data_IF_667654374312
#
_entry.id   IF_667654374312
#
_cell.length_a   1.000
_cell.length_b   1.000
_cell.length_c   1.000
_cell.angle_alpha   90.00
_cell.angle_beta   90.00
_cell.angle_gamma   90.00
#
_symmetry.space_group_name_H-M   'P 1'
#
loop_
_entity.id
_entity.type
_entity.pdbx_description
1 polymer ?
#
# COMPACT_ATOMS: atom_id res chain seq x y z
N UNK A 1 -67.07 -26.66 -30.07
CA UNK A 1 -65.50 -26.58 -29.98
C UNK A 1 -64.92 -26.67 -28.64
N UNK A 2 -63.83 -27.54 -29.01
CA UNK A 2 -63.13 -27.88 -28.37
C UNK A 2 -61.23 -27.27 -28.06
N UNK A 3 -61.35 -26.30 -26.87
CA UNK A 3 -59.86 -25.82 -26.70
C UNK A 3 -59.12 -26.64 -26.33
N UNK A 4 -57.85 -26.84 -27.07
CA UNK A 4 -57.08 -27.49 -26.68
C UNK A 4 -55.99 -26.60 -26.08
N UNK A 5 -55.56 -26.44 -24.39
CA UNK A 5 -54.70 -25.99 -23.53
C UNK A 5 -53.26 -26.84 -23.99
N UNK A 6 -52.43 -25.64 -24.13
CA UNK A 6 -51.06 -26.30 -24.90
C UNK A 6 -50.33 -25.73 -23.47
N UNK A 7 -49.90 -26.61 -22.50
CA UNK A 7 -48.68 -26.62 -21.61
C UNK A 7 -47.51 -26.45 -22.12
N UNK A 8 -46.70 -25.21 -21.96
CA UNK A 8 -45.41 -25.16 -22.36
C UNK A 8 -44.88 -25.06 -21.06
N UNK A 9 -43.98 -26.61 -21.28
CA UNK A 9 -42.90 -26.41 -19.84
C UNK A 9 -42.20 -26.21 -20.15
N UNK A 10 -41.48 -24.68 -20.11
CA UNK A 10 -40.30 -24.02 -19.18
C UNK A 10 -39.14 -24.79 -18.43
N UNK A 11 -38.65 -25.28 -19.28
CA UNK A 11 -37.48 -26.08 -18.61
C UNK A 11 -36.42 -25.05 -18.62
N UNK A 12 -36.15 -24.89 -17.23
CA UNK A 12 -35.04 -24.46 -16.63
C UNK A 12 -33.66 -24.82 -16.17
N UNK A 13 -32.81 -24.62 -17.32
CA UNK A 13 -31.93 -25.61 -17.49
C UNK A 13 -30.62 -24.58 -16.35
N UNK A 14 -30.40 -24.91 -15.38
CA UNK A 14 -29.17 -24.69 -14.00
C UNK A 14 -28.27 -24.81 -14.24
N UNK A 15 -27.84 -23.98 -14.92
CA UNK A 15 -26.36 -24.07 -15.73
C UNK A 15 -25.65 -24.06 -14.22
N UNK A 16 -25.12 -25.10 -13.59
CA UNK A 16 -24.49 -25.32 -12.82
C UNK A 16 -22.73 -25.18 -12.88
N UNK A 17 -22.07 -23.83 -12.42
CA UNK A 17 -20.83 -23.33 -12.92
C UNK A 17 -19.55 -24.09 -11.71
N UNK A 18 -18.57 -25.06 -12.36
CA UNK A 18 -17.70 -25.39 -12.17
C UNK A 18 -16.68 -23.86 -11.53
N UNK A 19 -16.88 -23.75 -10.31
CA UNK A 19 -16.39 -22.98 -9.19
C UNK A 19 -14.56 -22.72 -9.27
N UNK A 20 -14.00 -22.03 -10.43
CA UNK A 20 -12.69 -22.36 -10.13
C UNK A 20 -11.97 -21.15 -9.08
N UNK A 21 -10.70 -21.35 -8.53
CA UNK A 21 -10.05 -20.52 -7.93
C UNK A 21 -9.15 -20.06 -8.29
N UNK A 22 -8.96 -18.38 -8.32
CA UNK A 22 -7.69 -17.88 -9.43
C UNK A 22 -7.18 -16.73 -8.47
N UNK A 23 -6.18 -17.45 -7.90
CA UNK A 23 -5.45 -16.62 -7.08
C UNK A 23 -4.10 -15.86 -8.05
N UNK A 24 -4.12 -14.31 -7.74
CA UNK A 24 -2.61 -14.03 -8.09
C UNK A 24 -1.96 -13.11 -7.50
N UNK A 25 -0.34 -13.00 -7.57
CA UNK A 25 0.30 -12.39 -6.27
C UNK A 25 1.71 -12.80 -6.18
N UNK A 26 2.45 -12.01 -5.13
CA UNK A 26 4.21 -12.52 -5.42
C UNK A 26 4.42 -13.64 -4.56
N UNK A 27 5.12 -14.31 -5.15
CA UNK A 27 5.98 -15.32 -3.98
C UNK A 27 6.67 -14.71 -2.87
N UNK A 28 6.39 -15.49 -1.74
CA UNK A 28 7.20 -14.46 -0.50
C UNK A 28 7.71 -15.53 0.44
N UNK A 29 8.03 -16.94 -0.22
CA UNK A 29 8.54 -17.69 0.01
C UNK A 29 7.63 -18.61 1.47
N UNK A 30 6.69 -18.49 0.92
CA UNK A 30 5.26 -19.68 2.06
C UNK A 30 4.37 -20.21 1.20
N UNK A 31 4.20 -21.48 0.95
CA UNK A 31 2.90 -22.26 0.63
C UNK A 31 1.74 -21.42 0.88
N UNK A 32 0.70 -22.07 0.33
CA UNK A 32 -0.88 -21.96 0.17
C UNK A 32 -1.33 -23.12 1.12
N UNK A 33 -2.35 -22.98 1.42
CA UNK A 33 -2.65 -23.96 2.34
C UNK A 33 -4.62 -23.89 1.95
N UNK A 34 -4.91 -25.26 1.27
CA UNK A 34 -6.33 -25.39 0.74
C UNK A 34 -7.46 -26.57 1.96
N UNK A 35 -8.29 -26.14 2.30
CA UNK A 35 -9.16 -26.71 2.49
C UNK A 35 -9.91 -27.58 1.18
N UNK A 36 -10.70 -28.75 0.97
CA UNK A 36 -11.32 -29.76 0.20
C UNK A 36 -11.93 -30.50 0.42
N UNK A 37 -13.09 -29.82 0.40
CA UNK A 37 -14.14 -30.70 0.65
C UNK A 37 -14.83 -31.93 -0.26
N UNK A 38 -15.01 -32.76 0.47
CA UNK A 38 -15.72 -33.79 -0.80
C UNK A 38 -16.75 -33.06 -1.81
N UNK A 39 -16.59 -34.09 -2.38
CA UNK A 39 -17.16 -33.56 -4.25
C UNK A 39 -18.91 -33.52 -3.64
N UNK A 40 -19.37 -32.93 -4.64
CA UNK A 40 -21.34 -33.17 -4.37
C UNK A 40 -21.54 -34.64 -4.81
N UNK A 41 -21.20 -35.21 -5.57
CA UNK A 41 -21.27 -36.49 -6.04
C UNK A 41 -21.25 -37.91 -5.07
N UNK A 42 -20.21 -36.85 -3.98
CA UNK A 42 -20.49 -37.96 -2.42
C UNK A 42 -18.86 -38.90 -2.84
N UNK A 43 -18.16 -38.56 -3.60
CA UNK A 43 -16.74 -39.50 -4.76
C UNK A 43 -15.96 -39.00 -4.94
N UNK A 44 -14.71 -39.16 -4.35
CA UNK A 44 -13.83 -37.90 -3.34
C UNK A 44 -13.83 -36.84 -3.48
N UNK A 45 -12.56 -35.92 -3.13
CA UNK A 45 -12.59 -34.61 -3.09
C UNK A 45 -12.80 -33.42 -4.21
N UNK A 46 -13.71 -32.25 -3.73
CA UNK A 46 -13.49 -31.50 -4.55
C UNK A 46 -12.56 -30.73 -5.82
N UNK A 47 -11.24 -31.07 -5.42
CA UNK A 47 -10.67 -30.51 -6.26
C UNK A 47 -9.86 -31.11 -7.01
N UNK A 48 -9.81 -31.43 -8.30
CA UNK A 48 -9.28 -31.72 -9.22
C UNK A 48 -8.28 -31.77 -10.08
N UNK A 49 -7.36 -30.86 -10.22
CA UNK A 49 -6.25 -30.17 -10.61
C UNK A 49 -5.53 -28.43 -10.12
N UNK A 50 -4.73 -28.59 -9.80
CA UNK A 50 -4.05 -27.76 -9.26
C UNK A 50 -2.44 -27.20 -10.04
N UNK A 51 -2.85 -25.69 -10.56
CA UNK A 51 -1.15 -24.87 -11.41
C UNK A 51 -0.88 -23.80 -10.97
N UNK A 52 0.07 -23.51 -10.95
CA UNK A 52 0.84 -22.31 -10.78
C UNK A 52 1.66 -22.22 -11.85
N UNK A 53 1.47 -21.02 -12.43
CA UNK A 53 1.92 -20.73 -13.60
C UNK A 53 1.55 -21.26 -14.48
N UNK A 54 0.63 -22.06 -14.86
CA UNK A 54 -0.15 -22.47 -15.87
C UNK A 54 0.77 -24.47 -15.92
N UNK A 55 1.71 -24.53 -14.77
CA UNK A 55 2.24 -25.88 -14.75
C UNK A 55 1.62 -26.79 -13.83
N UNK A 56 1.08 -27.89 -13.67
CA UNK A 56 0.32 -28.56 -12.62
C UNK A 56 1.46 -28.60 -11.66
N UNK A 57 0.88 -29.06 -10.56
CA UNK A 57 1.10 -29.73 -9.22
C UNK A 57 1.60 -30.70 -9.42
N UNK A 58 2.21 -31.80 -8.28
CA UNK A 58 2.14 -32.87 -7.91
C UNK A 58 1.96 -33.10 -6.56
N UNK A 59 1.21 -31.88 -5.92
CA UNK A 59 0.50 -32.27 -4.81
C UNK A 59 -0.42 -32.78 -4.90
N UNK A 60 -0.51 -33.69 -3.35
CA UNK A 60 -1.82 -34.80 -2.82
C UNK A 60 -2.99 -33.91 -2.67
N UNK A 61 -3.40 -33.84 -3.80
CA UNK A 61 -4.49 -33.29 -3.46
C UNK A 61 -5.68 -34.08 -3.07
N UNK A 62 -5.95 -35.78 -3.26
CA UNK A 62 -6.76 -36.51 -2.84
C UNK A 62 -7.23 -36.78 -0.91
N UNK A 63 -7.37 -35.36 -0.23
CA UNK A 63 -7.13 -35.21 0.71
C UNK A 63 -8.14 -34.37 1.24
N UNK A 64 -8.71 -33.82 2.11
CA UNK A 64 -9.86 -33.11 2.67
C UNK A 64 -8.94 -31.53 3.28
N UNK A 65 -7.67 -31.87 3.06
CA UNK A 65 -6.94 -30.38 2.93
C UNK A 65 -5.20 -30.96 2.76
N UNK A 66 -4.61 -29.48 1.74
CA UNK A 66 -3.35 -30.00 1.33
C UNK A 66 -2.88 -28.98 0.99
N UNK A 67 -1.42 -28.74 1.12
CA UNK A 67 -0.55 -27.74 0.87
C UNK A 67 -0.31 -27.75 -0.94
N UNK A 68 -0.21 -26.46 -1.32
CA UNK A 68 0.21 -26.06 -2.83
C UNK A 68 1.69 -25.78 -2.43
N UNK A 69 2.75 -26.51 -2.20
CA UNK A 69 4.08 -26.46 -2.13
C UNK A 69 4.90 -25.24 -3.67
N UNK A 70 4.81 -24.41 -3.14
CA UNK A 70 5.38 -23.23 -4.35
C UNK A 70 7.01 -23.22 -4.43
N UNK A 71 7.48 -24.16 -3.12
CA UNK A 71 9.03 -23.73 -3.43
C UNK A 71 9.49 -24.84 -4.39
N UNK A 72 9.01 -25.78 -4.68
CA UNK A 72 9.48 -26.98 -5.89
C UNK A 72 9.41 -25.82 -7.32
N UNK A 73 8.86 -24.70 -7.00
CA UNK A 73 9.01 -24.12 -8.48
C UNK A 73 10.08 -23.44 -8.69
N UNK A 74 11.10 -23.25 -7.86
CA UNK A 74 11.92 -22.51 -7.92
C UNK A 74 11.77 -20.71 -8.01
N UNK A 75 10.84 -20.34 -7.53
CA UNK A 75 10.68 -18.91 -7.80
C UNK A 75 11.33 -17.75 -6.81
N UNK A 76 12.30 -16.45 -7.43
CA UNK A 76 12.57 -15.74 -6.51
C UNK A 76 11.71 -15.10 -5.67
N UNK A 77 11.54 -14.61 -4.56
CA UNK A 77 11.03 -13.69 -3.80
C UNK A 77 10.77 -12.05 -4.44
N UNK A 78 9.10 -12.31 -4.26
CA UNK A 78 8.84 -10.93 -5.10
C UNK A 78 8.47 -11.27 -6.57
N UNK A 79 8.54 -12.77 -6.93
CA UNK A 79 8.23 -12.99 -8.95
C UNK A 79 6.61 -13.15 -8.43
N UNK A 80 6.14 -12.53 -10.01
CA UNK A 80 4.50 -12.69 -9.34
C UNK A 80 4.43 -13.86 -10.11
N UNK A 81 3.48 -14.32 -9.42
CA UNK A 81 2.50 -15.85 -9.43
C UNK A 81 1.19 -16.37 -9.46
N UNK A 82 0.80 -17.02 -10.43
CA UNK A 82 -1.32 -17.19 -10.80
C UNK A 82 -1.04 -18.97 -10.31
N UNK A 83 -1.95 -18.68 -8.90
CA UNK A 83 -2.29 -20.15 -8.30
C UNK A 83 -3.63 -20.18 -9.16
N UNK A 84 -4.17 -21.57 -9.94
CA UNK A 84 -5.14 -22.15 -10.33
C UNK A 84 -6.00 -22.87 -9.68
N UNK A 85 -6.63 -23.34 -9.10
CA UNK A 85 -7.37 -24.39 -8.28
C UNK A 85 -8.68 -24.66 -8.57
N UNK A 86 -9.24 -25.83 -9.77
CA UNK A 86 -9.94 -26.41 -10.71
C UNK A 86 -11.07 -27.33 -9.77
N UNK A 87 -12.01 -27.38 -9.36
CA UNK A 87 -13.04 -27.73 -8.45
C UNK A 87 -14.03 -28.36 -9.47
N UNK A 88 -14.51 -29.31 -9.07
CA UNK A 88 -15.75 -30.38 -9.76
C UNK A 88 -17.48 -29.67 -9.60
N UNK A 89 -17.72 -30.07 -10.34
CA UNK A 89 -19.25 -29.17 -10.01
C UNK A 89 -19.74 -29.52 -9.29
N UNK A 90 -20.79 -28.07 -8.22
CA UNK A 90 -21.25 -28.32 -7.27
C UNK A 90 -20.36 -28.45 -5.90
N UNK A 91 -19.06 -27.97 -5.56
CA UNK A 91 -18.20 -27.73 -4.97
C UNK A 91 -17.55 -26.88 -5.17
N UNK A 92 -16.79 -26.37 -3.53
CA UNK A 92 -15.95 -25.26 -3.92
C UNK A 92 -15.05 -25.51 -2.54
N UNK A 93 -13.71 -25.56 -3.22
CA UNK A 93 -13.03 -25.21 -2.08
C UNK A 93 -12.25 -24.11 -1.75
N UNK A 94 -11.44 -23.62 -0.47
CA UNK A 94 -10.90 -22.66 0.14
C UNK A 94 -9.46 -22.77 0.39
N UNK A 95 -8.88 -21.30 0.13
CA UNK A 95 -7.73 -21.26 0.49
C UNK A 95 -7.81 -20.41 1.79
N UNK A 96 -6.86 -21.20 2.88
CA UNK A 96 -7.26 -20.56 3.84
C UNK A 96 -5.83 -19.17 4.45
N UNK A 97 -5.52 -19.30 3.10
CA UNK A 97 -4.27 -18.24 3.90
C UNK A 97 -3.54 -17.47 2.08
N UNK A 98 -4.48 -16.87 1.29
CA UNK A 98 -3.80 -16.42 0.28
C UNK A 98 -3.23 -14.98 0.21
N UNK A 99 -3.03 -14.42 1.88
CA UNK A 99 -2.18 -13.40 2.23
C UNK A 99 -0.71 -13.62 1.77
N UNK A 100 -0.35 -14.66 1.77
CA UNK A 100 0.85 -15.08 1.79
C UNK A 100 1.32 -14.84 0.79
N UNK A 101 0.55 -14.31 -0.52
CA UNK A 101 1.23 -14.06 -1.86
C UNK A 101 0.83 -12.42 -2.23
N UNK A 102 0.44 -11.58 -0.50
CA UNK A 102 0.72 -10.39 -0.47
C UNK A 102 2.50 -9.82 -0.40
N UNK A 103 2.41 -8.46 -1.11
CA UNK A 103 3.84 -7.99 -0.88
C UNK A 103 4.33 -7.72 0.13
N UNK A 104 5.69 -7.60 1.05
CA UNK A 104 6.30 -7.72 1.91
C UNK A 104 7.14 -6.41 1.78
N UNK A 105 7.54 -5.52 3.16
CA UNK A 105 8.63 -4.40 3.21
C UNK A 105 9.55 -5.17 3.31
N UNK A 106 10.47 -5.51 2.09
CA UNK A 106 11.39 -6.43 1.93
C UNK A 106 12.97 -5.46 1.85
N UNK A 107 12.92 -4.14 1.07
CA UNK A 107 13.74 -3.84 0.33
C UNK A 107 14.92 -3.02 1.21
N UNK A 108 15.54 -3.51 0.24
CA UNK A 108 16.95 -2.94 0.69
C UNK A 108 17.64 -1.73 0.22
N UNK A 109 18.20 -0.28 0.89
CA UNK A 109 18.77 0.44 0.46
C UNK A 109 20.20 0.29 0.08
N UNK A 110 20.22 0.44 -1.20
CA UNK A 110 21.60 0.25 -1.83
C UNK A 110 22.82 1.47 -1.97
N UNK A 111 22.19 2.33 -2.31
CA UNK A 111 22.47 3.79 -2.37
C UNK A 111 21.60 4.85 -2.02
N UNK A 112 22.08 5.84 -1.29
CA UNK A 112 20.73 7.30 -1.29
C UNK A 112 21.45 8.40 -1.01
N UNK A 113 21.61 9.36 -1.47
CA UNK A 113 21.80 10.93 -1.55
C UNK A 113 21.14 11.89 -2.08
N UNK A 114 21.39 12.91 -1.43
CA UNK A 114 20.57 14.26 -1.64
C UNK A 114 21.75 14.88 -2.89
N UNK A 115 20.98 15.16 -4.13
CA UNK A 115 21.85 15.93 -5.03
C UNK A 115 20.74 17.50 -5.65
N UNK A 116 21.34 18.38 -4.95
CA UNK A 116 20.58 19.59 -4.95
C UNK A 116 18.92 19.48 -3.88
N UNK A 117 17.97 19.59 -4.69
CA UNK A 117 17.03 19.46 -4.26
C UNK A 117 16.10 18.28 -4.59
N UNK A 118 16.91 17.01 -5.09
CA UNK A 118 16.63 16.22 -5.19
C UNK A 118 17.21 14.73 -4.23
N UNK A 119 16.76 13.52 -3.95
CA UNK A 119 16.12 12.63 -2.79
C UNK A 119 16.73 11.48 -4.01
N UNK A 120 17.06 10.90 -4.40
CA UNK A 120 17.66 9.63 -5.57
C UNK A 120 18.53 8.80 -4.41
N UNK A 121 17.49 6.78 -4.66
CA UNK A 121 17.86 6.16 -3.99
C UNK A 121 18.20 4.92 -4.92
N UNK A 122 18.36 4.29 -5.03
CA UNK A 122 18.17 2.54 -5.02
C UNK A 122 18.27 1.47 -4.20
N UNK A 123 17.46 0.76 -5.06
CA UNK A 123 16.67 -1.01 -3.69
C UNK A 123 17.43 -2.24 -4.34
N UNK A 124 17.44 -3.07 -3.46
CA UNK A 124 17.71 -4.33 -4.39
C UNK A 124 16.27 -4.98 -3.10
N UNK A 125 16.10 -6.32 -3.70
CA UNK A 125 15.08 -7.16 -2.90
C UNK A 125 13.91 -6.57 -2.47
N UNK A 126 12.99 -6.39 -3.52
CA UNK A 126 11.80 -5.47 -3.34
C UNK A 126 10.81 -6.43 -3.51
N UNK A 127 9.95 -7.00 -2.78
CA UNK A 127 9.42 -7.98 -3.14
C UNK A 127 7.76 -8.29 -3.67
N UNK A 128 7.34 -6.99 -4.42
CA UNK A 128 6.19 -6.71 -5.61
C UNK A 128 6.07 -4.81 -5.44
N UNK A 129 5.24 -4.53 -6.07
CA UNK A 129 4.70 -3.30 -6.15
C UNK A 129 4.23 -2.46 -5.02
N UNK A 130 4.78 -1.91 -4.03
CA UNK A 130 4.73 -0.96 -3.18
C UNK A 130 5.10 0.08 -2.51
N UNK A 131 4.19 1.39 -2.25
CA UNK A 131 4.57 2.92 -2.33
C UNK A 131 5.83 2.56 -1.21
N UNK A 132 6.61 3.63 -1.81
CA UNK A 132 8.03 4.10 -0.71
C UNK A 132 7.22 5.64 -0.47
N UNK A 133 7.27 5.95 1.08
CA UNK A 133 6.89 7.09 1.62
C UNK A 133 8.41 7.86 2.44
N UNK A 134 8.17 8.89 1.59
CA UNK A 134 9.84 9.67 1.70
C UNK A 134 9.27 10.37 3.12
N UNK A 135 9.64 10.49 4.06
CA UNK A 135 9.46 11.15 5.22
C UNK A 135 10.66 12.43 5.66
N UNK A 136 10.24 13.65 6.31
CA UNK A 136 11.27 14.11 6.46
C UNK A 136 10.80 14.54 7.82
N UNK A 137 11.91 14.79 8.78
CA UNK A 137 11.80 14.78 10.30
C UNK A 137 11.81 16.73 10.87
N UNK A 138 10.47 16.97 11.40
CA UNK A 138 10.08 18.22 11.14
C UNK A 138 9.27 18.62 12.35
N UNK A 139 9.13 19.61 13.17
CA UNK A 139 7.99 20.04 14.16
C UNK A 139 8.51 18.42 15.46
N UNK A 140 9.23 18.28 15.35
CA UNK A 140 9.38 16.61 16.66
C UNK A 140 8.89 15.51 16.06
N UNK A 141 8.39 15.22 14.83
CA UNK A 141 7.83 14.11 14.31
C UNK A 141 8.20 13.85 12.91
N UNK A 142 7.84 12.50 12.03
CA UNK A 142 8.19 12.24 11.13
C UNK A 142 6.89 12.71 9.75
N UNK A 143 6.89 13.10 9.15
CA UNK A 143 6.32 14.01 7.95
C UNK A 143 6.37 12.99 6.69
N UNK A 144 5.20 12.54 5.80
CA UNK A 144 5.16 12.53 4.83
C UNK A 144 5.31 13.44 4.20
N UNK A 145 6.48 13.53 3.32
CA UNK A 145 6.62 14.83 1.97
C UNK A 145 6.09 14.59 0.87
N UNK A 146 6.68 13.23 0.81
CA UNK A 146 5.82 12.14 -0.91
C UNK A 146 5.75 11.22 -0.91
N UNK A 147 5.10 10.30 -1.93
CA UNK A 147 4.98 8.93 -2.00
C UNK A 147 5.36 8.67 -3.58
N UNK A 148 6.15 7.53 -3.56
CA UNK A 148 7.10 7.06 -4.59
C UNK A 148 6.53 5.81 -5.22
N UNK A 149 5.41 5.54 -6.38
CA UNK A 149 5.35 4.17 -6.25
C UNK A 149 6.61 3.46 -6.90
N UNK A 150 6.82 1.85 -5.95
CA UNK A 150 7.55 1.09 -5.96
C UNK A 150 7.58 0.33 -7.35
N UNK A 151 8.66 0.10 -7.69
CA UNK A 151 8.74 -0.98 -8.95
C UNK A 151 8.68 -2.65 -8.53
N UNK A 152 8.89 -3.03 -7.46
CA UNK A 152 8.72 -4.19 -6.67
C UNK A 152 9.60 -5.40 -7.42
N UNK A 153 10.16 -5.41 -8.58
CA UNK A 153 11.43 -5.96 -9.17
C UNK A 153 12.21 -6.66 -7.51
N UNK A 154 12.71 -7.82 -6.95
CA UNK A 154 13.73 -8.03 -6.90
C UNK A 154 14.70 -7.51 -7.15
N UNK A 155 15.41 -7.41 -8.58
CA UNK A 155 16.67 -6.90 -9.02
C UNK A 155 16.60 -4.93 -8.44
N UNK A 156 18.17 -4.65 -9.06
CA UNK A 156 18.23 -3.54 -8.27
C UNK A 156 17.02 -2.28 -9.04
N UNK A 157 16.70 -1.27 -8.48
CA UNK A 157 15.63 -0.30 -8.98
C UNK A 157 16.16 1.35 -8.52
N UNK A 158 15.85 2.28 -9.57
CA UNK A 158 16.39 3.45 -9.02
C UNK A 158 15.03 3.93 -9.18
N UNK A 159 14.98 5.47 -7.54
CA UNK A 159 14.12 6.39 -7.32
C UNK A 159 14.36 7.66 -7.60
N UNK A 160 14.14 8.46 -8.00
CA UNK A 160 14.00 10.17 -7.46
C UNK A 160 13.08 10.66 -7.32
N UNK A 161 12.74 11.74 -6.19
CA UNK A 161 11.86 12.82 -5.91
C UNK A 161 12.21 14.55 -5.09
N UNK A 162 11.71 15.03 -5.83
CA UNK A 162 12.22 16.64 -5.31
C UNK A 162 11.67 16.48 -3.51
N UNK A 163 12.60 16.95 -3.28
CA UNK A 163 12.26 17.40 -1.91
C UNK A 163 11.76 18.65 -1.95
N UNK A 164 11.00 19.24 -0.98
CA UNK A 164 10.86 20.87 -0.28
C UNK A 164 11.05 20.65 1.15
N UNK A 165 12.73 21.15 1.22
CA UNK A 165 13.17 21.46 2.47
C UNK A 165 12.49 22.24 3.19
N UNK A 166 12.95 22.38 4.43
CA UNK A 166 12.89 23.98 5.21
C UNK A 166 14.30 23.81 5.48
N UNK A 167 13.80 25.34 6.43
CA UNK A 167 15.06 26.26 6.56
C UNK A 167 15.93 25.26 7.66
N UNK A 168 17.75 25.48 7.08
CA UNK A 168 18.28 24.76 8.73
C UNK A 168 18.40 22.81 8.32
N UNK A 169 18.91 22.43 9.25
CA UNK A 169 18.98 21.27 9.12
C UNK A 169 17.99 20.57 8.46
N UNK A 170 17.86 19.64 7.46
CA UNK A 170 16.92 18.53 6.93
C UNK A 170 17.57 16.97 7.81
N UNK A 171 16.44 16.14 8.51
CA UNK A 171 16.30 14.33 8.32
C UNK A 171 15.90 13.91 7.52
N UNK A 172 15.67 13.12 6.44
CA UNK A 172 14.97 12.46 5.52
C UNK A 172 15.23 10.82 5.88
N UNK A 173 14.13 10.13 6.47
CA UNK A 173 14.13 8.56 5.77
C UNK A 173 12.66 8.10 4.90
N UNK A 174 13.23 7.09 4.37
CA UNK A 174 12.45 6.25 3.64
C UNK A 174 11.71 4.76 3.91
N UNK A 175 10.18 5.19 4.06
CA UNK A 175 9.13 3.90 4.81
C UNK A 175 8.81 3.57 3.69
N UNK A 176 8.57 1.91 4.08
CA UNK A 176 7.33 1.13 3.06
C UNK A 176 6.44 1.00 4.26
N UNK A 177 5.48 0.49 3.99
CA UNK A 177 4.70 -0.40 4.97
C UNK A 177 3.55 -1.44 3.63
N UNK A 178 3.45 -2.30 4.66
CA UNK A 178 3.11 -3.69 3.94
C UNK A 178 1.42 -3.82 4.37
N UNK A 179 0.96 -4.86 3.67
CA UNK A 179 -0.10 -4.52 3.42
C UNK A 179 -1.00 -5.39 5.16
N UNK A 180 0.32 -6.36 6.23
CA UNK A 180 0.25 -6.50 7.39
C UNK A 180 0.47 -5.45 8.50
N UNK A 181 0.45 -4.18 7.54
CA UNK A 181 0.97 -2.99 8.58
C UNK A 181 2.40 -2.98 9.31
N UNK A 182 3.43 -3.94 8.49
CA UNK A 182 4.62 -3.78 9.24
C UNK A 182 5.44 -2.72 8.38
N UNK A 183 6.20 -1.61 8.90
CA UNK A 183 7.07 -1.01 7.93
C UNK A 183 8.38 -1.31 7.93
N UNK A 184 9.19 -0.87 7.28
CA UNK A 184 10.28 -1.28 6.64
C UNK A 184 11.01 0.43 6.48
N UNK A 185 12.36 0.51 6.93
CA UNK A 185 13.15 2.08 7.19
C UNK A 185 13.68 1.96 6.14
N UNK A 186 15.12 3.15 5.91
CA UNK A 186 16.12 3.34 5.66
C UNK A 186 16.60 4.05 6.91
N UNK A 187 17.93 3.66 6.57
CA UNK A 187 18.98 4.57 7.65
C UNK A 187 18.30 6.05 6.97
N UNK A 188 18.57 7.23 7.97
CA UNK A 188 18.53 8.34 8.01
C UNK A 188 19.77 9.27 7.15
N UNK A 189 19.22 10.28 6.20
CA UNK A 189 20.01 10.93 5.38
C UNK A 189 20.12 12.61 5.95
N UNK A 190 20.98 13.38 6.28
CA UNK A 190 20.96 14.26 6.91
C UNK A 190 21.40 15.65 5.68
N UNK A 191 20.79 16.61 5.62
CA UNK A 191 21.17 17.65 4.93
C UNK A 191 20.45 18.87 5.06
N UNK A 192 22.39 20.03 4.93
CA UNK A 192 21.48 21.45 5.17
C UNK A 192 21.34 22.42 4.18
N UNK A 193 19.67 22.62 4.06
CA UNK A 193 19.49 23.55 3.41
C UNK A 193 19.77 25.33 3.79
N UNK A 194 20.03 25.79 2.68
CA UNK A 194 20.55 27.66 2.28
C UNK A 194 19.34 28.17 2.51
N UNK A 195 18.01 27.76 2.43
CA UNK A 195 16.66 28.28 2.34
C UNK A 195 16.85 29.30 3.83
N UNK A 196 16.33 30.59 3.65
CA UNK A 196 15.87 31.43 5.03
C UNK A 196 14.97 30.60 6.15
N UNK A 197 14.97 31.21 7.16
CA UNK A 197 13.90 30.96 7.97
C UNK A 197 12.78 31.59 7.63
N UNK A 198 11.71 30.78 7.67
CA UNK A 198 10.48 30.94 7.28
C UNK A 198 10.60 31.97 8.58
N UNK A 199 9.24 33.32 8.53
CA UNK A 199 8.49 34.15 9.01
C UNK A 199 7.32 33.80 8.59
N UNK A 200 6.05 34.75 9.84
CA UNK A 200 4.82 34.68 9.14
C UNK A 200 4.15 35.96 9.56
N UNK A 201 3.16 36.58 9.66
CA UNK A 201 2.24 37.40 9.81
C UNK A 201 0.67 37.29 9.36
N UNK A 202 -0.28 37.63 10.88
CA UNK A 202 -1.25 37.61 10.70
C UNK A 202 -1.94 39.08 9.61
N UNK A 203 -2.37 38.80 8.85
CA UNK A 203 -3.16 39.84 7.83
C UNK A 203 -4.93 39.90 8.01
N UNK A 204 -5.59 41.27 8.61
CA UNK A 204 -6.46 41.47 8.46
C UNK A 204 -7.44 40.50 9.49
N UNK A 205 -6.95 39.56 10.43
CA UNK A 205 -7.76 39.01 10.63
C UNK A 205 -8.18 37.70 9.40
N UNK A 206 -7.72 37.41 8.62
CA UNK A 206 -8.14 36.83 7.36
C UNK A 206 -7.53 35.86 6.87
N UNK A 207 -5.83 36.01 6.82
CA UNK A 207 -4.70 35.29 6.20
C UNK A 207 -3.86 35.40 7.30
N UNK A 208 -2.85 34.11 7.28
CA UNK A 208 -1.67 33.89 7.49
C UNK A 208 -0.52 34.70 6.08
N UNK A 209 0.53 35.38 6.37
CA UNK A 209 1.29 35.11 4.86
C UNK A 209 2.62 34.61 5.32
N UNK A 210 3.05 33.96 4.87
CA UNK A 210 4.58 33.82 4.87
C UNK A 210 5.43 34.33 4.38
N UNK A 211 6.70 34.42 4.69
CA UNK A 211 7.92 34.93 3.80
C UNK A 211 7.85 34.47 2.84
N UNK A 212 8.13 33.24 2.77
CA UNK A 212 7.84 32.30 1.42
C UNK A 212 7.22 31.15 1.54
N UNK A 213 6.77 30.07 0.53
CA UNK A 213 5.96 29.42 0.88
C UNK A 213 7.17 28.36 1.33
N UNK A 214 5.77 27.83 2.35
CA UNK A 214 6.26 26.74 3.38
C UNK A 214 5.09 25.56 3.31
N UNK A 215 5.27 24.32 3.84
CA UNK A 215 4.74 23.25 4.48
C UNK A 215 4.16 23.67 6.08
N UNK A 216 2.53 23.77 6.35
CA UNK A 216 2.13 24.05 7.74
C UNK A 216 1.22 23.13 8.39
N UNK A 217 0.87 23.28 9.38
CA UNK A 217 -0.21 22.74 10.20
C UNK A 217 -0.70 23.43 11.18
N UNK A 218 -1.96 24.01 11.53
CA UNK A 218 -2.63 24.33 12.27
C UNK A 218 -3.34 23.81 13.10
N UNK A 219 -2.96 23.60 14.50
CA UNK A 219 -4.03 22.95 15.47
C UNK A 219 -4.96 24.00 16.33
N UNK A 220 -5.93 23.44 16.67
CA UNK A 220 -6.62 23.83 17.33
C UNK A 220 -6.57 23.92 18.96
N UNK A 221 -6.96 24.28 20.00
CA UNK A 221 -6.72 24.48 21.15
C UNK A 221 -6.77 22.45 22.24
N UNK A 222 -7.18 22.16 21.20
CA UNK A 222 -7.35 20.37 21.35
C UNK A 222 -6.82 19.55 20.74
N UNK A 223 -5.63 19.83 20.31
CA UNK A 223 -4.57 19.63 19.39
C UNK A 223 -5.35 18.80 18.50
N UNK A 224 -6.10 19.10 17.61
CA UNK A 224 -6.90 18.97 16.38
C UNK A 224 -6.37 19.38 15.14
N UNK A 225 -5.60 18.96 14.04
CA UNK A 225 -4.94 19.78 12.82
C UNK A 225 -6.49 20.26 12.26
N UNK A 226 -6.99 21.58 12.25
CA UNK A 226 -8.06 22.90 11.49
C UNK A 226 -7.46 22.68 9.92
N UNK A 227 -6.15 23.09 9.76
CA UNK A 227 -6.03 23.15 8.33
C UNK A 227 -3.83 22.57 8.39
N UNK A 228 -4.06 22.06 7.06
CA UNK A 228 -2.62 21.54 6.66
C UNK A 228 -2.24 21.81 5.23
N UNK A 229 -1.18 22.11 4.72
CA UNK A 229 -0.64 22.64 3.26
C UNK A 229 0.44 23.24 3.02
N UNK A 230 0.60 23.41 1.89
CA UNK A 230 2.18 24.06 1.49
C UNK A 230 1.75 25.37 0.42
N UNK A 231 2.38 26.51 1.15
CA UNK A 231 2.34 27.85 0.26
C UNK A 231 2.67 29.05 0.98
N UNK A 232 2.50 30.12 0.52
CA UNK A 232 3.04 31.60 1.30
C UNK A 232 1.96 32.34 1.66
N UNK A 233 0.30 31.77 1.82
CA UNK A 233 -0.45 32.15 2.14
C UNK A 233 -1.41 31.03 2.85
N UNK A 234 -1.82 31.15 3.88
CA UNK A 234 -3.27 30.13 4.16
C UNK A 234 -4.43 31.38 5.19
N UNK A 235 -5.63 30.84 3.94
CA UNK A 235 -6.84 31.83 4.18
C UNK A 235 -7.42 30.73 5.80
N UNK A 236 -7.60 31.79 6.86
CA UNK A 236 -7.87 31.61 7.90
C UNK A 236 -9.29 32.09 8.03
N UNK A 237 -10.36 32.54 7.22
CA UNK A 237 -11.59 33.58 7.35
C UNK A 237 -12.65 32.98 8.00
N UNK A 238 -12.55 31.00 8.14
CA UNK A 238 -12.83 30.01 8.52
C UNK A 238 -13.24 29.56 9.98
N UNK A 239 -12.04 30.10 10.31
CA UNK A 239 -11.49 29.62 11.99
C UNK A 239 -12.69 30.59 12.82
N UNK A 240 -12.98 30.11 14.03
CA UNK A 240 -13.62 30.67 14.98
C UNK A 240 -12.55 31.32 15.94
N UNK A 241 -13.25 32.36 16.55
CA UNK A 241 -12.05 33.46 17.42
C UNK A 241 -11.80 32.36 18.16
N UNK A 242 -10.19 32.58 18.13
CA UNK A 242 -9.48 31.41 19.21
C UNK A 242 -7.93 31.85 19.36
N UNK A 243 -7.01 30.73 20.54
CA UNK A 243 -5.88 30.62 19.95
C UNK A 243 -5.19 29.51 18.99
N UNK A 244 -4.72 29.38 18.38
CA UNK A 244 -4.67 28.53 17.20
C UNK A 244 -2.40 28.05 17.91
N UNK A 245 -1.95 27.08 17.55
CA UNK A 245 -0.86 26.07 17.30
C UNK A 245 -0.24 26.13 15.43
N UNK A 246 0.23 26.72 15.53
CA UNK A 246 1.48 26.97 13.94
C UNK A 246 2.26 26.22 14.34
N UNK A 247 2.18 24.97 13.20
CA UNK A 247 3.42 24.44 12.96
C UNK A 247 3.83 24.99 11.45
N UNK A 248 4.72 25.43 10.99
CA UNK A 248 5.34 25.88 9.88
C UNK A 248 7.30 25.86 9.71
N UNK A 249 7.71 25.68 8.90
CA UNK A 249 9.30 25.39 8.38
C UNK A 249 9.47 24.32 9.25
N UNK A 250 10.76 24.54 10.33
CA UNK A 250 11.16 23.91 11.40
C UNK A 250 10.36 24.34 12.44
N UNK A 251 9.61 25.22 12.45
CA UNK A 251 9.08 26.04 14.00
C UNK A 251 7.68 25.54 14.57
N UNK A 252 7.60 25.66 15.64
CA UNK A 252 6.43 25.67 16.43
C UNK A 252 6.11 27.07 16.82
N UNK A 253 4.70 27.86 16.53
CA UNK A 253 4.40 29.31 17.01
C UNK A 253 2.84 28.98 17.53
N UNK A 254 2.35 30.26 17.68
CA UNK A 254 0.92 30.45 17.72
C UNK A 254 0.09 31.65 17.13
N UNK A 255 -0.76 31.60 17.51
CA UNK A 255 -1.71 32.86 16.83
C UNK A 255 -2.98 33.35 17.41
N UNK A 256 -3.95 34.21 17.52
CA UNK A 256 -4.63 34.80 17.50
C UNK A 256 -5.56 35.24 16.98
N UNK A 257 -6.84 34.40 16.42
CA UNK A 257 -7.77 34.57 15.85
C UNK A 257 -8.84 35.70 16.48
N UNK A 258 -9.28 36.74 16.33
CA UNK A 258 -9.94 37.54 16.49
C UNK A 258 -11.10 37.82 16.38
#
# INVERSE_FOLDING_TARGET
MKQSFLLIFLVFSFFVNAQNIELRGTYQGENLYVQNPFAASGVGFCVYEVTVNGMTTTDEINSNSFEIDLSVFGFYIGEQISVNVRCKEGCTARILNSEVLNPRATFEIESMKIDGQNLLWTTLHESGSMPFYVEQFRWNKWVTIAEVAGKGAPKQNSYQVALRLHSGENKIRIRQTDSRKNNKYSKEITTTSAIPPVTFKVENNQQIVFSQPTMYEVYDSYGRIVFKGYGDILNIVILDKARYYLNYDNKLDQFTKR
#
